data_IF_344390299642
#
_entry.id   IF_344390299642
#
_cell.length_a   1.000
_cell.length_b   1.000
_cell.length_c   1.000
_cell.angle_alpha   90.00
_cell.angle_beta   90.00
_cell.angle_gamma   90.00
#
_symmetry.space_group_name_H-M   'P 1'
#
loop_
_entity.id
_entity.type
_entity.pdbx_description
1 polymer ?
#
# COMPACT_ATOMS: atom_id res chain seq x y z
N UNK A 1 -52.26 -4.79 24.90
CA UNK A 1 -51.03 -5.01 24.91
C UNK A 1 -50.21 -5.34 23.57
N UNK A 2 -49.60 -4.49 23.54
CA UNK A 2 -48.56 -4.44 22.21
C UNK A 2 -47.90 -5.95 21.99
N UNK A 3 -47.35 -6.75 21.03
CA UNK A 3 -47.28 -7.42 20.52
C UNK A 3 -45.80 -6.74 19.69
N UNK A 4 -44.66 -6.43 20.85
CA UNK A 4 -43.21 -6.05 20.31
C UNK A 4 -42.75 -7.36 19.33
N UNK A 5 -42.50 -7.10 18.12
CA UNK A 5 -42.25 -7.51 17.37
C UNK A 5 -40.38 -7.27 17.52
N UNK A 6 -39.23 -7.81 18.29
CA UNK A 6 -38.22 -7.49 18.11
C UNK A 6 -37.28 -7.91 16.70
N UNK A 7 -37.35 -7.29 16.00
CA UNK A 7 -36.39 -7.62 15.01
C UNK A 7 -35.04 -7.57 15.03
N UNK A 8 -34.47 -8.85 15.51
CA UNK A 8 -32.62 -8.52 15.33
C UNK A 8 -32.31 -8.42 14.00
N UNK A 9 -31.86 -7.32 13.91
CA UNK A 9 -30.97 -6.98 12.76
C UNK A 9 -29.43 -7.72 13.05
N UNK A 10 -29.50 -8.30 11.91
CA UNK A 10 -27.95 -9.38 11.59
C UNK A 10 -26.63 -8.33 11.34
N UNK A 11 -25.91 -8.21 12.94
CA UNK A 11 -24.47 -7.46 12.41
C UNK A 11 -24.16 -7.55 11.50
N UNK A 12 -23.75 -7.00 9.86
CA UNK A 12 -22.78 -7.77 9.04
C UNK A 12 -21.56 -7.92 9.94
N UNK A 13 -20.75 -8.93 9.87
CA UNK A 13 -19.64 -9.72 9.99
C UNK A 13 -18.63 -9.78 9.03
N UNK A 14 -18.88 -8.62 8.21
CA UNK A 14 -17.85 -8.43 7.22
C UNK A 14 -16.68 -7.71 7.90
N UNK A 15 -15.56 -7.46 7.50
CA UNK A 15 -14.82 -6.44 8.36
C UNK A 15 -14.62 -5.54 7.32
N UNK A 16 -14.44 -4.42 7.66
CA UNK A 16 -14.52 -2.74 7.33
C UNK A 16 -13.64 -2.75 6.66
N UNK A 17 -13.43 -1.42 5.22
CA UNK A 17 -12.01 -1.62 4.91
C UNK A 17 -10.92 -0.74 5.37
N UNK A 18 -9.57 -1.07 4.61
CA UNK A 18 -8.61 -0.19 5.41
C UNK A 18 -8.73 1.69 5.48
N UNK A 19 -8.50 1.84 7.10
CA UNK A 19 -8.76 3.47 6.67
C UNK A 19 -7.55 4.10 6.56
N UNK A 20 -7.96 4.67 5.90
CA UNK A 20 -6.90 5.91 5.19
C UNK A 20 -6.73 7.01 6.10
N UNK A 21 -5.25 7.61 6.53
CA UNK A 21 -4.77 8.41 7.43
C UNK A 21 -4.38 9.36 6.78
N UNK A 22 -3.50 9.33 5.64
CA UNK A 22 -2.53 10.58 5.13
C UNK A 22 -3.66 10.71 3.69
N UNK A 23 -3.68 11.74 3.63
CA UNK A 23 -4.61 12.60 2.62
C UNK A 23 -3.17 12.67 1.15
N UNK A 24 -3.87 13.13 -0.11
CA UNK A 24 -2.56 13.50 -1.04
C UNK A 24 -2.06 15.10 -0.86
N UNK A 25 -0.90 15.15 -0.42
CA UNK A 25 -0.40 16.03 -0.15
C UNK A 25 0.09 16.53 1.04
N UNK A 26 -0.83 15.38 1.83
CA UNK A 26 -0.69 15.82 3.53
C UNK A 26 0.79 16.03 3.64
N UNK A 27 1.47 15.56 3.48
CA UNK A 27 3.01 15.38 3.67
C UNK A 27 4.22 15.88 2.82
N UNK A 28 4.67 16.87 3.02
CA UNK A 28 5.66 17.51 2.40
C UNK A 28 5.38 19.36 2.25
N UNK A 29 6.03 20.12 1.52
CA UNK A 29 7.26 19.67 0.14
C UNK A 29 8.59 19.33 1.21
N UNK A 30 9.45 18.80 0.52
CA UNK A 30 10.68 17.77 0.97
C UNK A 30 11.49 17.72 0.26
N UNK A 31 12.48 18.58 0.02
CA UNK A 31 13.25 18.30 -0.79
C UNK A 31 14.23 17.66 -0.29
N UNK A 32 14.95 16.73 0.50
CA UNK A 32 15.61 15.77 0.45
C UNK A 32 14.94 14.46 0.68
N UNK A 33 14.33 13.16 -0.10
CA UNK A 33 13.82 12.14 0.80
C UNK A 33 14.79 11.41 1.77
N UNK A 34 14.62 10.50 2.38
CA UNK A 34 15.39 10.03 3.56
C UNK A 34 15.33 7.89 2.59
N UNK A 35 15.66 7.40 3.07
CA UNK A 35 16.39 6.26 2.80
C UNK A 35 15.10 5.35 3.18
N UNK A 36 14.18 5.26 3.67
CA UNK A 36 12.95 4.53 4.05
C UNK A 36 11.91 5.16 2.74
N UNK A 37 12.00 6.30 2.23
CA UNK A 37 11.07 6.62 1.19
C UNK A 37 11.26 5.91 -0.44
N UNK A 38 9.85 5.72 -0.45
CA UNK A 38 9.27 5.32 -1.86
C UNK A 38 9.12 6.26 -2.88
N UNK A 39 10.02 6.23 -3.59
CA UNK A 39 10.02 7.51 -4.72
C UNK A 39 8.76 6.78 -5.87
N UNK A 40 8.35 7.69 -6.48
CA UNK A 40 6.90 7.14 -7.45
C UNK A 40 7.61 7.95 -8.80
N UNK A 41 7.86 7.03 -9.51
CA UNK A 41 8.13 7.30 -10.85
C UNK A 41 9.07 6.42 -11.90
N UNK A 42 9.94 6.59 -12.75
CA UNK A 42 10.54 5.97 -13.81
C UNK A 42 11.83 6.14 -13.72
N UNK A 43 12.95 5.48 -14.15
CA UNK A 43 14.29 5.76 -14.23
C UNK A 43 15.64 5.20 -12.83
N UNK A 44 16.47 5.01 -13.68
CA UNK A 44 17.64 4.06 -13.20
C UNK A 44 17.40 5.33 -11.30
N UNK A 45 17.98 5.92 -11.07
CA UNK A 45 17.77 6.83 -10.12
C UNK A 45 16.52 6.78 -8.86
N UNK A 46 15.30 6.40 -9.11
CA UNK A 46 14.37 5.85 -8.88
C UNK A 46 14.55 3.94 -8.37
N UNK A 47 14.43 3.44 -8.92
CA UNK A 47 14.67 1.83 -8.96
C UNK A 47 15.82 1.59 -8.03
N UNK A 48 16.84 2.28 -7.80
CA UNK A 48 18.20 2.16 -6.73
C UNK A 48 17.91 2.65 -5.56
N UNK A 49 16.95 3.61 -5.37
CA UNK A 49 16.81 4.25 -4.21
C UNK A 49 16.24 3.27 -2.80
N UNK A 50 17.05 3.73 -2.04
CA UNK A 50 17.32 2.49 -0.66
C UNK A 50 15.61 1.66 -0.54
N UNK A 51 14.91 2.95 -0.21
CA UNK A 51 13.22 2.50 -0.26
C UNK A 51 12.92 2.07 -1.06
N UNK A 52 13.26 2.17 -2.31
CA UNK A 52 12.56 1.55 -3.44
C UNK A 52 13.21 0.02 -3.39
N UNK A 53 14.29 -0.56 -2.81
CA UNK A 53 14.45 -2.00 -2.95
C UNK A 53 13.83 -2.70 -1.75
N UNK A 54 13.84 -1.84 -0.51
CA UNK A 54 13.45 -2.38 0.48
C UNK A 54 11.71 -2.49 0.34
N UNK A 55 11.45 -2.10 -0.55
CA UNK A 55 9.75 -1.64 -0.94
C UNK A 55 9.09 -2.75 -1.78
N UNK A 56 10.37 -3.32 -2.70
CA UNK A 56 10.16 -4.58 -3.87
C UNK A 56 10.56 -5.77 -2.92
N UNK A 57 11.65 -5.82 -1.96
CA UNK A 57 11.63 -7.09 -0.55
C UNK A 57 10.19 -7.24 -0.30
N UNK A 58 9.65 -5.93 0.02
CA UNK A 58 8.61 -6.06 0.78
C UNK A 58 7.63 -7.04 0.25
N UNK A 59 7.12 -6.32 -0.97
CA UNK A 59 6.48 -6.66 -2.23
C UNK A 59 6.61 -8.43 -2.30
N UNK A 60 7.77 -8.44 -2.61
CA UNK A 60 8.37 -10.62 -2.95
C UNK A 60 7.95 -11.12 -1.00
N UNK A 61 8.06 -10.70 0.18
CA UNK A 61 7.56 -11.49 0.91
C UNK A 61 6.05 -11.68 0.73
N UNK A 62 4.74 -10.67 0.84
CA UNK A 62 3.84 -10.94 0.40
C UNK A 62 3.07 -11.17 -0.37
N UNK A 63 3.53 -11.35 -1.72
CA UNK A 63 3.13 -11.97 -3.04
C UNK A 63 2.27 -13.20 -2.74
N UNK A 64 3.00 -14.39 -2.30
CA UNK A 64 2.42 -15.03 -1.76
C UNK A 64 1.26 -15.21 -1.23
N UNK A 65 1.10 -14.82 -0.22
CA UNK A 65 -0.44 -14.71 0.13
C UNK A 65 -0.67 -13.86 -0.63
N UNK A 66 -0.40 -12.63 -1.04
CA UNK A 66 -1.82 -11.82 -1.64
C UNK A 66 -1.88 -12.62 -2.75
N UNK A 67 -1.81 -13.59 -3.52
CA UNK A 67 -1.64 -14.39 -4.65
C UNK A 67 -2.80 -15.44 -4.46
N UNK A 68 -2.62 -16.04 -3.55
CA UNK A 68 -3.33 -17.21 -3.23
C UNK A 68 -4.57 -17.36 -3.41
N UNK A 69 -5.03 -18.57 -4.05
CA UNK A 69 -6.57 -18.45 -4.49
C UNK A 69 -7.96 -18.46 -3.05
N UNK A 70 -7.27 -18.27 -1.80
CA UNK A 70 -8.08 -17.89 -0.81
C UNK A 70 -8.65 -16.82 -0.52
N UNK A 71 -7.51 -15.92 -0.77
CA UNK A 71 -7.47 -14.56 -0.87
C UNK A 71 -8.41 -13.55 -1.58
N UNK A 72 -8.91 -12.81 -0.50
CA UNK A 72 -10.45 -12.57 -1.04
C UNK A 72 -10.06 -10.97 -1.48
N UNK A 73 -11.04 -10.21 -2.37
CA UNK A 73 -10.28 -9.19 -2.69
C UNK A 73 -10.34 -8.15 -1.24
N UNK A 74 -10.93 -7.85 -0.23
CA UNK A 74 -11.07 -7.42 0.98
C UNK A 74 -9.69 -7.91 1.90
N UNK A 75 -9.33 -8.94 1.65
CA UNK A 75 -7.96 -9.48 2.36
C UNK A 75 -6.47 -8.59 1.78
N UNK A 76 -7.14 -8.79 0.23
CA UNK A 76 -5.85 -8.07 -0.86
C UNK A 76 -6.10 -6.65 -0.61
N UNK A 77 -7.03 -5.77 -0.06
CA UNK A 77 -6.79 -4.36 0.35
C UNK A 77 -6.31 -4.17 1.37
N UNK A 78 -6.08 -5.19 2.39
CA UNK A 78 -5.92 -5.43 3.93
C UNK A 78 -4.24 -5.32 3.90
N UNK A 79 -3.93 -6.61 2.97
CA UNK A 79 -2.42 -6.80 2.63
C UNK A 79 -1.39 -5.95 2.09
N UNK A 80 -2.15 -5.11 1.15
CA UNK A 80 -1.59 -3.63 0.59
C UNK A 80 -1.53 -2.17 1.45
N UNK A 81 -2.53 -2.12 1.94
CA UNK A 81 -2.53 -1.24 3.31
C UNK A 81 -1.74 -1.67 4.64
N UNK A 82 -1.29 -2.73 4.79
CA UNK A 82 -0.62 -3.21 5.87
C UNK A 82 1.18 -2.94 5.64
N UNK A 83 1.56 -2.98 4.08
CA UNK A 83 2.53 -2.90 3.61
C UNK A 83 3.06 -1.18 3.84
N UNK A 84 1.78 -0.86 3.46
CA UNK A 84 1.69 0.77 3.36
C UNK A 84 2.18 1.07 4.57
N UNK A 85 1.09 0.94 6.13
CA UNK A 85 1.53 1.47 6.87
C UNK A 85 3.32 0.71 7.91
N UNK A 86 3.19 -0.46 7.36
CA UNK A 86 4.82 -0.49 7.82
C UNK A 86 5.93 0.33 7.60
N UNK A 87 5.49 0.58 6.13
CA UNK A 87 6.52 1.56 5.72
C UNK A 87 6.70 2.78 6.41
N UNK A 88 5.18 3.05 6.66
CA UNK A 88 5.12 4.16 7.77
C UNK A 88 5.41 4.72 8.81
N UNK A 89 5.28 3.42 9.07
CA UNK A 89 5.74 3.72 10.50
C UNK A 89 7.17 3.15 10.86
N UNK A 90 8.15 3.05 9.77
CA UNK A 90 9.58 3.06 10.46
C UNK A 90 10.10 4.08 10.68
N UNK A 91 11.64 3.92 11.47
CA UNK A 91 12.39 5.06 12.07
C UNK A 91 13.50 5.05 10.89
N UNK A 92 13.73 6.43 10.35
CA UNK A 92 12.83 7.45 9.92
C UNK A 92 11.39 7.05 9.42
N UNK A 93 10.68 7.59 9.70
CA UNK A 93 9.06 6.98 8.23
C UNK A 93 9.16 7.00 7.31
N UNK A 94 8.89 6.06 6.58
CA UNK A 94 9.31 6.04 5.11
C UNK A 94 7.51 6.81 4.77
N UNK A 95 7.75 7.43 3.34
CA UNK A 95 6.56 8.31 2.69
C UNK A 95 6.48 7.41 0.82
N UNK A 96 5.75 7.93 0.70
CA UNK A 96 5.08 7.58 -0.86
C UNK A 96 5.62 8.54 -1.59
N UNK A 97 6.75 8.91 -2.15
CA UNK A 97 6.60 10.49 -2.77
C UNK A 97 6.34 10.44 -4.29
N UNK A 98 6.35 11.82 -4.77
CA UNK A 98 6.21 11.47 -6.20
C UNK A 98 6.86 13.40 -6.14
N UNK A 99 7.56 13.57 -6.79
CA UNK A 99 8.35 14.92 -7.48
C UNK A 99 7.64 15.59 -8.14
N UNK A 100 6.64 16.92 -8.00
CA UNK A 100 6.51 17.60 -8.44
C UNK A 100 7.57 18.82 -9.38
N UNK A 101 7.02 18.45 -11.13
CA UNK A 101 8.76 19.00 -11.63
C UNK A 101 8.14 20.20 -11.98
N UNK A 102 7.71 21.13 -11.49
CA UNK A 102 7.45 22.64 -11.48
C UNK A 102 8.53 23.24 -10.20
N UNK A 103 8.39 22.18 -8.99
CA UNK A 103 9.48 22.68 -7.87
C UNK A 103 10.32 21.90 -7.68
N UNK A 104 10.72 21.03 -8.24
CA UNK A 104 11.45 20.36 -7.83
C UNK A 104 11.84 19.30 -6.54
N UNK A 105 10.53 19.40 -5.80
CA UNK A 105 10.08 19.23 -4.22
C UNK A 105 9.36 17.44 -4.75
N UNK A 106 9.34 17.00 -3.07
CA UNK A 106 8.74 16.03 -3.58
C UNK A 106 7.33 16.28 -2.33
N UNK A 107 6.39 15.45 -2.32
CA UNK A 107 5.16 15.49 -1.95
C UNK A 107 4.60 13.99 -1.72
N UNK A 108 4.28 13.72 -0.83
CA UNK A 108 3.83 12.49 0.02
C UNK A 108 2.21 12.19 -1.62
N UNK A 109 1.92 11.02 -1.34
CA UNK A 109 1.07 10.79 -2.62
C UNK A 109 -0.46 10.80 -2.10
N UNK A 110 -0.36 10.09 -1.09
CA UNK A 110 -1.72 9.72 0.44
C UNK A 110 -1.84 8.26 0.58
N UNK A 111 -2.45 7.89 1.29
CA UNK A 111 -2.87 6.23 1.90
C UNK A 111 -3.18 5.65 0.14
N UNK A 112 -4.49 6.15 -0.45
CA UNK A 112 -5.21 5.88 -1.46
C UNK A 112 -4.39 5.05 -2.42
N UNK A 113 -3.10 6.33 -3.28
CA UNK A 113 -2.41 6.09 -3.84
C UNK A 113 -1.72 5.16 -3.64
N UNK A 114 -1.03 5.46 -2.73
CA UNK A 114 -0.07 4.30 -1.68
C UNK A 114 -0.75 2.53 -2.04
N UNK A 115 -1.94 2.53 -1.60
CA UNK A 115 -2.37 1.34 -1.52
C UNK A 115 -2.40 0.89 -3.18
N UNK A 116 -2.62 2.32 -3.84
CA UNK A 116 -3.08 1.02 -5.36
C UNK A 116 -1.80 0.24 -5.53
N UNK A 117 -1.05 1.76 -5.50
CA UNK A 117 0.57 1.66 -6.25
C UNK A 117 0.89 -0.04 -5.36
N UNK A 118 0.93 -0.23 -4.12
CA UNK A 118 1.71 -1.46 -3.46
C UNK A 118 0.73 -3.04 -4.11
N UNK A 119 -0.67 -2.77 -4.24
CA UNK A 119 -1.52 -3.42 -4.82
C UNK A 119 -1.39 -3.93 -6.30
N UNK A 120 -0.60 -3.21 -7.21
CA UNK A 120 -0.15 -3.09 -8.28
C UNK A 120 1.24 -3.59 -8.49
N UNK A 121 2.25 -3.21 -7.82
CA UNK A 121 3.20 -4.07 -7.48
C UNK A 121 3.01 -5.25 -6.92
N UNK A 122 2.13 -5.96 -6.09
CA UNK A 122 1.95 -7.14 -5.67
C UNK A 122 1.00 -8.07 -6.94
N UNK A 123 0.75 -7.17 -7.68
CA UNK A 123 0.72 -8.42 -9.17
C UNK A 123 0.91 -8.34 -10.32
N UNK A 124 2.19 -7.04 -10.21
CA UNK A 124 3.24 -7.18 -11.10
C UNK A 124 4.42 -7.94 -11.27
N UNK A 125 5.30 -8.61 -11.91
CA UNK A 125 6.53 -9.11 -11.90
C UNK A 125 6.70 -10.58 -10.09
N UNK A 126 5.24 -11.09 -10.48
CA UNK A 126 4.91 -12.75 -10.25
C UNK A 126 6.12 -13.54 -11.44
N UNK A 127 7.26 -14.27 -10.89
CA UNK A 127 7.95 -15.07 -11.75
C UNK A 127 6.62 -15.88 -12.13
N UNK A 128 6.82 -16.11 -13.53
CA UNK A 128 5.57 -17.24 -13.59
C UNK A 128 6.08 -18.58 -13.23
N UNK A 129 5.29 -18.89 -12.56
CA UNK A 129 5.36 -20.09 -11.58
C UNK A 129 4.75 -21.34 -12.71
N UNK A 130 5.28 -20.96 -13.82
CA UNK A 130 5.14 -22.57 -14.73
C UNK A 130 5.09 -23.55 -14.07
N UNK A 131 3.95 -24.40 -13.81
CA UNK A 131 4.68 -25.81 -13.43
C UNK A 131 5.55 -26.62 -13.81
N UNK A 132 6.48 -27.06 -13.24
CA UNK A 132 7.28 -28.15 -13.96
C UNK A 132 6.85 -29.23 -14.15
N UNK A 133 6.87 -29.65 -15.82
CA UNK A 133 5.96 -30.64 -15.99
C UNK A 133 7.01 -31.84 -15.73
#
# INVERSE_FOLDING_TARGET
MEDNNAASGRKSTAQPRPVLNVPPRGIGPIADPNENDVLCGRGGRINSHAGNVQFRDTIHSKKKEYLAPSTKKLEKAHIAAGIVNDIRTMDPPGRFLKEDKGTELWFDIGDAKAIKKTGQALREDAPDIRPEI
#
